data_IF_274470267892
#
_entry.id   IF_274470267892
#
_cell.length_a   1.000
_cell.length_b   1.000
_cell.length_c   1.000
_cell.angle_alpha   90.00
_cell.angle_beta   90.00
_cell.angle_gamma   90.00
#
_symmetry.space_group_name_H-M   'P 1'
#
loop_
_entity.id
_entity.type
_entity.pdbx_description
1 polymer ?
#
# COMPACT_ATOMS: atom_id res chain seq x y z
N UNK A 1 60.57 -34.48 31.95
CA UNK A 1 59.91 -33.79 31.08
C UNK A 1 59.00 -32.93 30.99
N UNK A 2 59.65 -31.47 31.12
CA UNK A 2 58.44 -29.91 31.65
C UNK A 2 57.85 -30.38 29.95
N UNK A 3 56.49 -30.21 30.22
CA UNK A 3 55.58 -30.20 29.16
C UNK A 3 54.78 -28.62 29.56
N UNK A 4 55.72 -27.71 28.80
CA UNK A 4 55.08 -26.33 28.58
C UNK A 4 54.06 -26.23 27.68
N UNK A 5 52.88 -26.41 27.88
CA UNK A 5 51.59 -26.15 26.48
C UNK A 5 51.08 -24.14 26.98
N UNK A 6 52.04 -23.60 26.04
CA UNK A 6 51.58 -21.94 26.10
C UNK A 6 49.91 -22.11 25.45
N UNK A 7 49.54 -21.39 27.15
CA UNK A 7 48.15 -21.15 27.12
C UNK A 7 48.42 -19.37 26.93
N UNK A 8 47.85 -19.37 25.23
CA UNK A 8 47.38 -17.68 25.33
C UNK A 8 46.71 -17.44 25.99
N UNK A 9 46.59 -16.78 27.23
CA UNK A 9 46.06 -16.04 27.83
C UNK A 9 44.95 -15.14 27.37
N UNK A 10 43.69 -15.21 27.30
CA UNK A 10 42.63 -14.48 26.43
C UNK A 10 42.87 -12.81 26.55
N UNK A 11 43.27 -12.63 27.53
CA UNK A 11 43.93 -11.09 27.63
C UNK A 11 44.84 -10.93 26.39
N UNK A 12 46.01 -11.61 26.11
CA UNK A 12 46.79 -11.28 25.14
C UNK A 12 45.98 -11.66 23.74
N UNK A 13 44.98 -11.99 23.79
CA UNK A 13 44.35 -12.03 22.33
C UNK A 13 43.63 -10.86 21.99
N UNK A 14 43.28 -10.33 23.24
CA UNK A 14 42.38 -8.85 23.27
C UNK A 14 43.09 -7.87 22.96
N UNK A 15 44.36 -7.71 23.16
CA UNK A 15 45.27 -6.39 23.42
C UNK A 15 45.91 -6.79 21.71
N UNK A 16 46.19 -7.66 21.50
CA UNK A 16 46.48 -7.41 19.92
C UNK A 16 45.29 -7.29 18.93
N UNK A 17 44.47 -7.91 19.42
CA UNK A 17 43.05 -7.46 18.67
C UNK A 17 42.94 -5.83 18.69
N UNK A 18 43.24 -5.42 19.64
CA UNK A 18 43.20 -3.43 19.40
C UNK A 18 44.17 -3.05 19.12
N UNK A 19 45.13 -3.66 19.15
CA UNK A 19 46.11 -3.21 18.20
C UNK A 19 45.89 -3.00 16.93
N UNK A 20 45.71 -4.45 16.38
CA UNK A 20 45.37 -4.61 15.03
C UNK A 20 43.80 -3.59 14.83
N UNK A 21 42.92 -3.25 15.33
CA UNK A 21 41.98 -2.89 15.11
C UNK A 21 42.58 -1.13 14.96
N UNK A 22 43.02 -0.58 15.62
CA UNK A 22 43.48 0.63 15.89
C UNK A 22 44.98 1.27 14.60
N UNK A 23 45.23 -0.06 13.85
CA UNK A 23 46.16 0.07 12.76
C UNK A 23 45.54 0.75 11.83
N UNK A 24 46.27 1.16 10.81
CA UNK A 24 45.21 1.91 9.70
C UNK A 24 44.84 0.66 8.73
N UNK A 25 45.74 -0.67 8.38
CA UNK A 25 44.77 -1.94 8.39
C UNK A 25 43.72 -2.07 8.58
N UNK A 26 43.33 -2.64 10.13
CA UNK A 26 42.42 -2.92 10.45
C UNK A 26 41.38 -1.56 10.44
N UNK A 27 41.18 -0.21 10.62
CA UNK A 27 40.62 0.59 10.35
C UNK A 27 40.37 0.49 8.71
N UNK A 28 41.07 0.10 7.54
CA UNK A 28 40.50 0.62 6.30
C UNK A 28 39.75 -1.14 5.94
N UNK A 29 39.89 -2.43 7.12
CA UNK A 29 39.19 -3.37 6.43
C UNK A 29 37.62 -3.22 7.23
N UNK A 30 37.91 -2.54 7.92
CA UNK A 30 36.58 -2.01 8.96
C UNK A 30 35.52 -1.72 8.29
N UNK A 31 36.39 -0.08 7.38
CA UNK A 31 35.37 0.70 6.65
C UNK A 31 34.92 -0.23 5.63
N UNK A 32 35.77 -1.02 4.95
CA UNK A 32 35.60 -2.13 4.07
C UNK A 32 33.92 -3.13 4.37
N UNK A 33 34.42 -3.46 5.60
CA UNK A 33 33.28 -4.76 5.80
C UNK A 33 32.19 -3.47 6.23
N UNK A 34 31.82 -2.57 6.30
CA UNK A 34 30.83 -2.10 6.86
C UNK A 34 30.45 -1.22 5.43
N UNK A 35 31.21 -0.77 4.41
CA UNK A 35 30.58 -0.53 3.02
C UNK A 35 30.05 -1.81 2.57
N UNK A 36 30.53 -2.95 2.25
CA UNK A 36 30.18 -4.46 1.86
C UNK A 36 28.41 -4.46 2.59
N UNK A 37 28.39 -4.28 4.13
CA UNK A 37 27.07 -4.22 4.92
C UNK A 37 26.04 -3.31 4.39
N UNK A 38 26.19 -2.12 4.31
CA UNK A 38 25.66 -0.85 4.06
C UNK A 38 25.02 -1.83 2.33
N UNK A 39 25.82 -1.59 1.22
CA UNK A 39 25.79 -2.21 -0.10
C UNK A 39 24.49 -3.44 -0.28
N UNK A 40 25.05 -3.96 0.89
CA UNK A 40 23.72 -5.34 0.82
C UNK A 40 22.59 -5.22 1.31
N UNK A 41 22.01 -4.46 2.63
CA UNK A 41 20.89 -3.67 2.63
C UNK A 41 20.66 -2.97 1.75
N UNK A 42 21.06 -2.10 1.01
CA UNK A 42 20.97 -1.55 -0.20
C UNK A 42 20.25 -1.73 -1.39
N UNK A 43 21.31 -3.03 -1.69
CA UNK A 43 20.63 -4.22 -2.93
C UNK A 43 19.91 -5.16 -2.13
N UNK A 44 19.43 -5.24 -1.13
CA UNK A 44 17.96 -6.14 -0.70
C UNK A 44 16.74 -5.40 -0.93
N UNK A 45 16.94 -3.60 -0.44
CA UNK A 45 16.17 -3.29 -0.50
C UNK A 45 15.81 -2.84 -2.15
N UNK A 46 16.23 -2.48 -2.62
CA UNK A 46 16.33 -1.89 -4.38
C UNK A 46 16.14 -3.56 -5.22
N UNK A 47 16.33 -4.77 -4.51
CA UNK A 47 15.92 -5.71 -5.13
C UNK A 47 14.96 -6.89 -4.81
N UNK A 48 14.42 -6.99 -3.66
CA UNK A 48 13.24 -7.33 -3.16
C UNK A 48 11.82 -6.53 -3.73
N UNK A 49 11.30 -7.88 -4.16
CA UNK A 49 9.89 -7.29 -5.00
C UNK A 49 8.61 -7.36 -3.80
N UNK A 50 9.06 -7.81 -2.30
CA UNK A 50 8.13 -7.25 -1.49
C UNK A 50 8.19 -5.70 -1.23
N UNK A 51 9.15 -4.87 -1.72
CA UNK A 51 9.07 -3.37 -1.50
C UNK A 51 8.94 -2.53 -3.06
N UNK A 52 7.75 -3.46 -3.90
CA UNK A 52 7.11 -2.76 -5.24
C UNK A 52 6.50 -1.44 -4.54
N UNK A 53 6.91 -0.12 -4.86
CA UNK A 53 6.09 0.87 -4.32
C UNK A 53 4.93 1.33 -5.66
N UNK A 54 4.27 1.00 -5.02
CA UNK A 54 2.64 1.55 -5.73
C UNK A 54 1.77 2.38 -5.08
N UNK A 55 0.99 3.19 -6.08
CA UNK A 55 0.18 4.42 -5.07
C UNK A 55 -0.59 4.47 -3.83
N UNK A 56 -0.51 3.32 -3.12
CA UNK A 56 -1.08 3.20 -2.08
C UNK A 56 0.27 3.14 -1.23
N UNK A 57 1.56 2.70 -0.95
CA UNK A 57 2.39 2.04 -0.38
C UNK A 57 2.51 3.44 0.51
N UNK A 58 2.52 2.82 2.21
CA UNK A 58 2.93 4.21 3.11
C UNK A 58 1.76 4.78 3.22
N UNK A 59 0.84 5.00 2.55
CA UNK A 59 -1.01 5.45 3.14
C UNK A 59 -1.84 5.04 3.64
N UNK A 60 -2.71 5.84 4.48
CA UNK A 60 -3.88 5.69 5.31
C UNK A 60 -4.92 5.11 4.43
N UNK A 61 -5.24 4.07 4.47
CA UNK A 61 -7.06 3.44 3.87
C UNK A 61 -7.33 4.43 3.47
N UNK A 62 -7.89 5.57 4.46
CA UNK A 62 -8.52 6.68 3.76
C UNK A 62 -8.32 7.20 2.35
N UNK A 63 -6.83 7.42 2.51
CA UNK A 63 -6.44 8.21 1.11
C UNK A 63 -5.95 7.33 0.11
N UNK A 64 -5.81 6.12 0.05
CA UNK A 64 -5.86 5.73 -0.77
C UNK A 64 -7.39 4.86 -1.73
N UNK A 65 -8.40 5.17 -0.74
CA UNK A 65 -10.01 5.25 -1.04
C UNK A 65 -10.03 6.49 -1.79
N UNK A 66 -9.81 7.89 -1.40
CA UNK A 66 -10.05 8.88 -1.63
C UNK A 66 -9.53 9.16 -3.12
N UNK A 67 -7.54 8.92 -3.16
CA UNK A 67 -7.20 8.70 -4.28
C UNK A 67 -7.46 8.29 -5.54
N UNK A 68 -8.12 7.28 -5.41
CA UNK A 68 -8.81 5.79 -6.42
C UNK A 68 -9.89 6.70 -6.45
N UNK A 69 -10.90 7.59 -5.73
CA UNK A 69 -12.09 8.01 -6.28
C UNK A 69 -11.72 9.25 -7.33
N UNK A 70 -10.68 10.18 -6.71
CA UNK A 70 -10.82 11.07 -7.37
C UNK A 70 -10.19 10.74 -9.11
N UNK A 71 -9.52 9.60 -9.24
CA UNK A 71 -9.21 9.39 -10.47
C UNK A 71 -10.01 8.78 -11.17
N UNK A 72 -10.92 7.92 -10.34
CA UNK A 72 -11.56 7.32 -11.25
C UNK A 72 -12.86 8.34 -11.29
N UNK A 73 -13.30 9.09 -10.39
CA UNK A 73 -14.74 9.75 -10.86
C UNK A 73 -14.11 11.14 -11.04
N UNK A 74 -13.45 11.94 -10.52
CA UNK A 74 -12.89 13.21 -10.68
C UNK A 74 -12.48 13.44 -11.91
N UNK A 75 -11.51 12.54 -12.13
CA UNK A 75 -10.67 12.63 -13.30
C UNK A 75 -11.35 11.91 -14.52
N UNK A 76 -12.25 10.64 -14.63
CA UNK A 76 -12.98 10.35 -15.11
C UNK A 76 -12.51 8.98 -15.79
N UNK A 77 -11.04 8.78 -14.90
CA UNK A 77 -10.47 7.78 -15.79
C UNK A 77 -10.20 6.19 -14.70
N UNK A 78 -11.27 5.61 -14.88
CA UNK A 78 -12.01 4.50 -13.95
C UNK A 78 -10.58 3.42 -14.60
N UNK A 79 -10.51 2.96 -15.53
CA UNK A 79 -9.62 2.08 -15.65
C UNK A 79 -8.31 2.09 -15.23
N UNK A 80 -7.72 3.61 -15.48
CA UNK A 80 -6.38 3.59 -15.17
C UNK A 80 -6.38 3.49 -13.37
N UNK A 81 -7.16 4.13 -12.61
CA UNK A 81 -7.69 3.75 -11.13
C UNK A 81 -7.78 2.86 -10.79
N UNK A 82 -8.32 1.50 -11.22
CA UNK A 82 -8.29 0.28 -10.84
C UNK A 82 -7.45 -0.40 -11.25
N UNK A 83 -6.34 -0.32 -11.93
CA UNK A 83 -4.95 -0.55 -12.43
C UNK A 83 -3.93 -0.18 -10.85
N UNK A 84 -4.53 1.11 -10.85
CA UNK A 84 -3.53 1.69 -10.11
C UNK A 84 -3.89 1.49 -8.62
N UNK A 85 -4.41 1.50 -8.17
CA UNK A 85 -5.12 1.22 -6.55
C UNK A 85 -5.27 -0.32 -6.27
N UNK A 86 -5.87 -0.88 -7.23
CA UNK A 86 -6.52 -2.15 -7.20
C UNK A 86 -5.31 -3.40 -7.18
N UNK A 87 -5.14 -4.68 -6.41
CA UNK A 87 -4.35 -5.54 -6.41
C UNK A 87 -4.96 -6.42 -7.83
N UNK A 88 -3.78 -6.88 -8.32
CA UNK A 88 -4.49 -7.83 -9.89
C UNK A 88 -5.21 -9.43 -9.26
N UNK A 89 -5.67 -9.61 -8.18
CA UNK A 89 -6.32 -10.89 -7.68
C UNK A 89 -7.76 -10.08 -6.64
N UNK A 90 -8.06 -8.85 -7.03
CA UNK A 90 -8.65 -8.18 -6.02
C UNK A 90 -10.51 -8.96 -6.13
N UNK A 91 -11.06 -8.83 -5.33
CA UNK A 91 -12.47 -9.67 -5.73
C UNK A 91 -12.85 -8.22 -5.91
N UNK A 92 -14.12 -8.16 -6.73
CA UNK A 92 -14.82 -7.16 -7.03
C UNK A 92 -16.20 -7.45 -7.26
N UNK A 93 -17.29 -7.36 -6.25
CA UNK A 93 -18.74 -7.76 -6.51
C UNK A 93 -19.23 -6.75 -6.91
N UNK A 94 -18.94 -5.73 -7.93
CA UNK A 94 -19.31 -4.78 -8.45
C UNK A 94 -18.81 -4.29 -9.93
N UNK A 95 -18.54 -5.56 -10.53
CA UNK A 95 -17.61 -5.15 -11.88
C UNK A 95 -18.03 -4.37 -13.22
N UNK A 96 -19.23 -4.04 -12.66
CA UNK A 96 -19.91 -3.04 -13.87
C UNK A 96 -20.58 -2.20 -13.49
N UNK A 97 -19.95 -1.51 -12.62
CA UNK A 97 -20.19 -0.10 -12.74
C UNK A 97 -19.65 1.21 -13.25
N UNK A 98 -20.04 2.31 -13.72
CA UNK A 98 -19.24 3.40 -14.61
C UNK A 98 -18.18 3.90 -14.13
N UNK A 99 -17.77 4.04 -13.09
CA UNK A 99 -16.64 3.83 -12.61
C UNK A 99 -15.27 2.42 -13.02
N UNK A 100 -15.44 1.53 -13.76
CA UNK A 100 -14.57 0.56 -14.19
C UNK A 100 -14.31 1.26 -15.91
N UNK A 101 -14.50 2.05 -15.97
CA UNK A 101 -14.65 2.80 -17.76
C UNK A 101 -13.82 4.24 -17.58
N UNK A 102 -13.08 4.28 -18.94
CA UNK A 102 -12.59 5.70 -18.87
C UNK A 102 -13.18 6.62 -19.68
N UNK A 103 -13.65 7.71 -19.57
CA UNK A 103 -14.74 9.03 -19.92
C UNK A 103 -14.56 10.50 -19.31
N UNK A 104 -15.97 10.84 -19.50
CA UNK A 104 -15.96 11.97 -18.93
C UNK A 104 -16.01 11.67 -17.20
N UNK A 105 -15.60 13.00 -16.74
CA UNK A 105 -15.92 12.86 -15.31
C UNK A 105 -17.49 12.25 -14.60
N UNK A 106 -16.84 11.56 -13.80
CA UNK A 106 -18.46 11.30 -13.49
C UNK A 106 -19.05 12.13 -11.49
N UNK A 107 -20.11 12.92 -11.94
CA UNK A 107 -20.29 13.50 -10.60
C UNK A 107 -20.81 12.78 -9.45
N UNK A 108 -20.16 12.94 -8.54
CA UNK A 108 -20.14 12.40 -7.11
C UNK A 108 -20.79 13.57 -5.99
N UNK A 109 -21.12 12.68 -4.80
CA UNK A 109 -21.00 13.72 -3.59
C UNK A 109 -21.21 12.53 -2.44
N UNK A 110 -19.86 12.99 -2.13
CA UNK A 110 -19.54 12.38 -1.16
C UNK A 110 -19.68 12.60 0.64
N UNK A 111 -21.16 12.02 0.84
CA UNK A 111 -21.78 12.48 2.06
C UNK A 111 -20.95 11.92 3.71
N UNK A 112 -20.46 10.76 3.27
CA UNK A 112 -19.55 10.19 4.64
C UNK A 112 -18.81 9.36 4.46
N UNK A 113 -17.68 8.84 4.97
CA UNK A 113 -16.24 7.70 5.09
C UNK A 113 -16.21 7.51 6.14
N UNK A 114 -16.47 6.20 6.30
CA UNK A 114 -16.41 5.39 7.79
C UNK A 114 -15.14 4.73 7.30
N UNK A 115 -13.89 5.05 8.35
CA UNK A 115 -12.62 4.12 8.40
C UNK A 115 -12.52 3.28 9.46
N UNK A 116 -12.08 1.47 9.79
CA UNK A 116 -12.01 1.05 10.76
C UNK A 116 -10.65 -0.11 10.35
N UNK A 117 -9.56 0.17 10.99
CA UNK A 117 -8.71 -0.58 10.38
C UNK A 117 -7.99 -0.47 8.66
N UNK A 118 -8.49 -1.52 8.27
CA UNK A 118 -7.69 -1.39 6.78
C UNK A 118 -9.42 -1.61 5.82
N UNK A 119 -10.38 -1.45 6.99
CA UNK A 119 -11.70 -1.27 5.83
C UNK A 119 -12.18 0.59 5.24
N UNK A 120 -12.61 0.71 4.59
CA UNK A 120 -13.31 1.60 4.42
C UNK A 120 -14.42 1.69 3.74
N UNK A 121 -15.35 2.44 4.36
CA UNK A 121 -17.05 2.45 3.69
C UNK A 121 -17.23 4.07 3.51
N UNK A 122 -17.50 4.04 2.00
CA UNK A 122 -17.87 5.42 1.34
C UNK A 122 -19.33 5.33 1.10
N UNK A 123 -19.90 6.28 1.80
CA UNK A 123 -21.71 6.62 1.19
C UNK A 123 -21.61 8.26 0.48
N UNK A 124 -21.99 7.51 -0.55
CA UNK A 124 -21.95 8.97 -2.00
C UNK A 124 -23.23 8.59 -2.84
N UNK A 125 -23.47 9.78 -3.30
CA UNK A 125 -24.29 10.33 -4.30
C UNK A 125 -23.56 10.31 -5.71
N UNK A 126 -23.77 8.97 -6.61
CA UNK A 126 -23.55 9.15 -7.87
C UNK A 126 -24.46 9.84 -8.76
N UNK A 127 -23.99 10.88 -9.45
CA UNK A 127 -24.38 11.78 -10.15
C UNK A 127 -25.24 10.90 -11.30
N UNK A 128 -26.52 11.09 -12.44
CA UNK A 128 -26.77 11.05 -13.70
C UNK A 128 -25.50 11.21 -14.35
N UNK A 129 -25.12 10.47 -15.01
CA UNK A 129 -23.69 10.17 -16.10
C UNK A 129 -23.76 9.10 -17.00
N UNK A 130 -23.04 9.23 -18.01
CA UNK A 130 -22.69 7.83 -18.94
C UNK A 130 -24.23 6.88 -19.65
N UNK A 131 -25.72 7.33 -19.08
CA UNK A 131 -26.58 6.46 -19.63
C UNK A 131 -27.13 6.04 -18.03
N UNK A 132 -26.36 5.68 -17.13
CA UNK A 132 -27.18 5.96 -15.63
C UNK A 132 -27.77 7.16 -15.08
N UNK A 133 -28.75 6.35 -14.68
CA UNK A 133 -29.62 7.59 -13.13
C UNK A 133 -29.02 7.46 -12.12
N UNK A 134 -29.27 8.77 -11.26
CA UNK A 134 -27.85 9.12 -10.41
C UNK A 134 -28.86 8.25 -8.90
N UNK A 135 -27.63 7.97 -8.35
CA UNK A 135 -27.94 6.59 -7.37
C UNK A 135 -27.38 6.95 -5.93
N UNK A 136 -27.76 6.64 -5.04
CA UNK A 136 -26.91 6.79 -3.80
C UNK A 136 -26.63 5.06 -3.59
N UNK A 137 -24.98 4.99 -3.08
CA UNK A 137 -23.97 3.93 -3.10
C UNK A 137 -23.73 3.65 -1.76
N UNK A 138 -23.26 2.65 -0.99
CA UNK A 138 -22.30 2.65 0.39
C UNK A 138 -21.38 1.53 -0.63
N UNK A 139 -19.76 2.31 -1.13
CA UNK A 139 -19.04 1.17 -1.74
C UNK A 139 -17.93 0.70 -0.45
N UNK A 140 -18.26 -0.36 -0.01
CA UNK A 140 -17.00 -1.16 0.98
C UNK A 140 -15.69 -1.54 0.09
N UNK A 141 -14.61 -0.89 1.15
CA UNK A 141 -13.42 -1.50 0.21
C UNK A 141 -11.90 -2.05 1.25
N UNK A 142 -11.62 -3.33 1.40
CA UNK A 142 -10.74 -4.15 2.23
C UNK A 142 -9.18 -3.54 1.46
N UNK A 143 -8.74 -3.09 2.51
CA UNK A 143 -6.98 -2.54 1.96
C UNK A 143 -6.01 -3.62 2.19
N UNK A 144 -5.11 -4.14 1.67
CA UNK A 144 -4.16 -4.97 2.18
C UNK A 144 -3.09 -4.22 3.37
N UNK A 145 -2.58 -4.83 4.30
CA UNK A 145 -1.71 -3.84 4.78
C UNK A 145 -0.28 -3.46 4.20
N UNK A 146 -0.21 -3.66 2.65
CA UNK A 146 0.87 -3.08 1.94
C UNK A 146 0.43 -1.74 0.91
N UNK A 147 -1.02 -1.58 1.31
CA UNK A 147 -1.91 -0.23 0.28
C UNK A 147 -2.71 -1.07 -0.40
N UNK A 148 -2.45 -1.76 -1.03
CA UNK A 148 -3.59 -2.30 -2.32
C UNK A 148 -5.08 -2.68 -1.85
N UNK A 149 -5.85 -2.14 -2.75
CA UNK A 149 -7.61 -2.36 -2.58
C UNK A 149 -7.33 -4.03 -3.26
N UNK A 150 -8.24 -5.12 -2.10
CA UNK A 150 -7.94 -6.46 -2.42
C UNK A 150 -9.00 -6.81 -2.37
N UNK A 151 -10.43 -5.72 -1.94
CA UNK A 151 -11.80 -6.02 -2.46
C UNK A 151 -12.67 -4.72 -2.75
N UNK A 152 -13.58 -4.95 -3.08
CA UNK A 152 -14.60 -4.02 -3.43
C UNK A 152 -16.02 -4.64 -3.35
N UNK A 153 -16.90 -3.96 -2.13
CA UNK A 153 -18.54 -4.50 -2.61
C UNK A 153 -18.71 -3.15 -2.70
N UNK A 154 -20.25 -3.31 -3.35
CA UNK A 154 -21.31 -2.01 -3.73
C UNK A 154 -22.76 -2.44 -2.76
N UNK A 155 -23.25 -1.55 -2.22
CA UNK A 155 -24.48 -1.82 -2.00
C UNK A 155 -25.23 -0.38 -2.61
N UNK A 156 -26.35 -0.77 -3.78
CA UNK A 156 -27.04 0.44 -3.72
C UNK A 156 -28.29 0.28 -3.01
N UNK A 157 -28.55 1.29 -2.79
CA UNK A 157 -30.17 1.54 -2.86
C UNK A 157 -31.61 2.05 -3.53
N UNK A 158 -31.95 1.17 -3.88
CA UNK A 158 -32.83 0.95 -4.66
C UNK A 158 -34.33 1.87 -4.10
N UNK A 159 -33.97 3.33 -4.75
CA UNK A 159 -35.31 4.48 -4.07
C UNK A 159 -36.43 4.11 -4.55
N UNK A 160 -36.93 3.41 -3.31
CA UNK A 160 -38.39 2.92 -3.16
C UNK A 160 -39.06 3.96 -3.68
N UNK A 161 -40.31 3.27 -4.91
CA UNK A 161 -41.34 3.98 -5.94
C UNK A 161 -41.70 4.79 -4.76
N UNK A 162 -42.16 6.42 -5.40
CA UNK A 162 -43.30 6.50 -4.48
C UNK A 162 -44.41 6.01 -4.47
N UNK A 163 -45.09 5.90 -2.83
CA UNK A 163 -46.23 5.57 -2.64
C UNK A 163 -47.03 6.44 -3.25
N UNK A 164 -47.88 5.69 -4.91
CA UNK A 164 -49.12 6.59 -5.13
C UNK A 164 -50.09 6.47 -4.42
N UNK A 165 -50.04 7.85 -3.31
CA UNK A 165 -51.55 7.95 -3.09
C UNK A 165 -52.87 7.79 -3.93
N UNK A 166 -53.33 6.70 -3.30
CA UNK A 166 -54.47 5.94 -4.38
C UNK A 166 -55.46 7.36 -3.26
N UNK A 167 -55.92 7.88 -4.96
CA UNK A 167 -57.30 8.81 -4.77
C UNK A 167 -57.48 9.54 -3.55
#
# INVERSE_FOLDING_TARGET
MSNNQGVLSSVGIATRMNAWMDSMTGRVVTAIVGFLFIAQIAYGLHSDPRWHWHAGTGKLPHDIVQEFMDLAYTDGKGVEAYKTYFSEKAVDNAPNTIDHQDGEPIPHEVKKIIVQGMDVAVYQMIGATRGQSAQDVVDVYEISGSGWIIRHDRITQQKAAPVQAAN
#
